data_IF_889223877146
#
_entry.id   IF_889223877146
#
_cell.length_a   1.000
_cell.length_b   1.000
_cell.length_c   1.000
_cell.angle_alpha   90.00
_cell.angle_beta   90.00
_cell.angle_gamma   90.00
#
_symmetry.space_group_name_H-M   'P 1'
#
loop_
_entity.id
_entity.type
_entity.pdbx_description
1 polymer ?
#
# COMPACT_ATOMS: atom_id res chain seq x y z
N UNK A 1 12.06 0.82 -49.28
CA UNK A 1 11.52 2.41 -48.84
C UNK A 1 10.52 2.18 -49.84
N UNK A 2 9.33 2.43 -48.85
CA UNK A 2 7.72 1.86 -49.19
C UNK A 2 7.54 3.62 -50.36
N UNK A 3 7.18 3.17 -51.39
CA UNK A 3 6.76 4.63 -52.52
C UNK A 3 5.68 5.61 -52.09
N UNK A 4 6.28 6.66 -52.71
CA UNK A 4 5.44 8.14 -51.83
C UNK A 4 3.74 7.72 -52.70
N UNK A 5 3.65 6.72 -53.37
CA UNK A 5 2.04 6.38 -53.82
C UNK A 5 1.68 5.36 -52.59
N UNK A 6 2.37 4.65 -52.45
CA UNK A 6 1.95 3.77 -51.24
C UNK A 6 1.39 4.31 -49.57
N UNK A 7 2.30 5.42 -49.37
CA UNK A 7 1.96 5.95 -48.02
C UNK A 7 0.76 7.18 -48.62
N UNK A 8 0.57 8.09 -49.57
CA UNK A 8 -0.81 8.24 -50.10
C UNK A 8 -2.12 7.78 -50.19
N UNK A 9 -1.91 6.23 -51.06
CA UNK A 9 -2.75 4.98 -50.63
C UNK A 9 -3.19 4.54 -48.97
N UNK A 10 -2.17 4.61 -48.30
CA UNK A 10 -2.43 4.49 -46.98
C UNK A 10 -3.23 4.98 -46.00
N UNK A 11 -3.23 6.27 -46.30
CA UNK A 11 -3.65 7.64 -45.61
C UNK A 11 -5.03 8.30 -46.17
N UNK A 12 -5.76 6.91 -47.86
CA UNK A 12 -7.09 6.99 -48.33
C UNK A 12 -7.02 8.56 -49.12
N UNK A 13 -5.50 9.18 -49.69
CA UNK A 13 -5.51 10.45 -50.34
C UNK A 13 -4.85 10.14 -51.64
N UNK A 14 -5.51 10.94 -52.61
CA UNK A 14 -4.97 11.47 -53.88
C UNK A 14 -3.43 11.51 -53.77
N UNK A 15 -2.69 10.91 -55.30
CA UNK A 15 -1.28 11.69 -54.97
C UNK A 15 -1.53 13.40 -55.36
N UNK A 16 -0.87 14.07 -54.48
CA UNK A 16 -1.09 15.48 -54.82
C UNK A 16 -1.57 16.45 -54.17
N UNK A 17 -2.43 15.79 -52.85
CA UNK A 17 -2.69 16.76 -52.34
C UNK A 17 -2.16 17.68 -51.22
N UNK A 18 -2.23 18.94 -50.95
CA UNK A 18 -1.97 19.98 -50.05
C UNK A 18 -1.28 19.55 -48.20
N UNK A 19 -0.44 19.78 -47.83
CA UNK A 19 -0.01 19.14 -46.39
C UNK A 19 -1.11 19.09 -45.34
N UNK A 20 -1.93 20.44 -45.74
CA UNK A 20 -3.00 20.25 -44.23
C UNK A 20 -3.89 18.95 -44.59
N UNK A 21 -4.44 18.70 -45.53
CA UNK A 21 -5.44 17.95 -45.78
C UNK A 21 -4.68 16.24 -45.39
N UNK A 22 -3.49 16.41 -45.50
CA UNK A 22 -2.08 15.08 -45.14
C UNK A 22 -2.62 15.42 -43.96
N UNK A 23 -2.38 16.13 -42.71
CA UNK A 23 -2.52 16.56 -41.49
C UNK A 23 -3.53 15.87 -40.91
N UNK A 24 -4.92 16.33 -41.84
CA UNK A 24 -6.37 16.12 -41.29
C UNK A 24 -6.86 14.71 -41.83
N UNK A 25 -6.07 14.19 -42.57
CA UNK A 25 -6.70 11.99 -42.71
C UNK A 25 -5.63 12.02 -41.97
N UNK A 26 -4.59 12.57 -41.88
CA UNK A 26 -3.77 11.31 -40.81
C UNK A 26 -4.46 11.44 -39.04
N UNK A 27 -4.54 12.81 -38.80
CA UNK A 27 -5.16 12.98 -37.60
C UNK A 27 -6.91 12.12 -37.12
N UNK A 28 -7.02 12.04 -38.19
CA UNK A 28 -8.52 11.14 -38.44
C UNK A 28 -8.62 9.41 -38.10
N UNK A 29 -7.03 8.83 -38.94
CA UNK A 29 -6.99 7.66 -39.17
C UNK A 29 -6.36 7.44 -37.98
N UNK A 30 -5.29 8.40 -37.34
CA UNK A 30 -4.65 8.02 -35.90
C UNK A 30 -5.18 7.83 -34.69
N UNK A 31 -6.54 8.51 -34.49
CA UNK A 31 -7.43 8.08 -33.49
C UNK A 31 -8.29 7.10 -33.53
N UNK A 32 -8.55 6.45 -34.82
CA UNK A 32 -9.29 5.50 -35.33
C UNK A 32 -8.40 4.29 -34.55
N UNK A 33 -7.27 4.59 -34.54
CA UNK A 33 -6.16 3.28 -34.40
C UNK A 33 -5.48 2.99 -33.22
N UNK A 34 -5.60 4.29 -32.59
CA UNK A 34 -4.61 4.82 -31.10
C UNK A 34 -5.00 3.71 -30.25
N UNK A 35 -3.44 3.02 -29.81
CA UNK A 35 -3.58 1.62 -29.12
C UNK A 35 -4.62 1.46 -27.89
N UNK A 36 -4.38 3.08 -27.35
CA UNK A 36 -5.69 3.40 -26.17
C UNK A 36 -6.74 3.31 -26.20
N UNK A 37 -7.50 3.13 -27.60
CA UNK A 37 -9.02 3.49 -27.45
C UNK A 37 -9.10 2.25 -28.67
N UNK A 38 -8.54 1.55 -29.30
CA UNK A 38 -8.76 0.59 -30.05
C UNK A 38 -8.23 -0.54 -29.38
N UNK A 39 -7.28 -0.96 -28.80
CA UNK A 39 -6.72 -2.38 -28.05
C UNK A 39 -5.39 -2.56 -28.93
N UNK A 40 -4.19 -3.27 -28.29
CA UNK A 40 -2.93 -3.24 -28.73
C UNK A 40 -2.85 -3.70 -30.22
N UNK A 41 -4.36 -4.69 -30.85
CA UNK A 41 -4.15 -5.06 -32.40
C UNK A 41 -4.11 -4.23 -33.29
N UNK A 42 -4.18 -2.60 -32.80
CA UNK A 42 -4.04 -1.54 -33.78
C UNK A 42 -2.84 -1.05 -34.57
N UNK A 43 -1.71 -1.11 -33.00
CA UNK A 43 -0.04 -0.73 -32.88
C UNK A 43 0.55 -1.09 -34.16
N UNK A 44 0.43 -2.07 -34.50
CA UNK A 44 1.26 -2.11 -35.97
C UNK A 44 0.60 -1.15 -37.08
N UNK A 45 -0.99 -1.15 -37.57
CA UNK A 45 -1.15 -0.25 -38.35
C UNK A 45 -1.40 1.20 -37.86
N UNK A 46 -0.95 1.27 -36.80
CA UNK A 46 -0.90 3.04 -36.00
C UNK A 46 0.50 3.11 -36.31
N UNK A 47 1.64 2.28 -36.45
CA UNK A 47 3.25 2.69 -36.77
C UNK A 47 2.99 2.76 -38.32
N UNK A 48 2.23 2.07 -39.16
CA UNK A 48 2.53 2.17 -40.51
C UNK A 48 1.78 3.37 -40.99
N UNK A 49 0.55 4.20 -40.31
CA UNK A 49 0.22 5.48 -40.52
C UNK A 49 0.93 6.34 -40.04
N UNK A 50 1.75 6.36 -38.99
CA UNK A 50 2.49 7.24 -38.38
C UNK A 50 3.95 7.18 -40.00
N UNK A 51 4.20 5.77 -40.27
CA UNK A 51 5.27 6.21 -40.88
C UNK A 51 5.02 6.85 -42.56
N UNK A 52 4.24 6.20 -42.97
CA UNK A 52 3.21 6.90 -44.20
C UNK A 52 3.01 8.40 -43.81
N UNK A 53 2.50 9.32 -43.02
CA UNK A 53 2.77 10.14 -42.43
C UNK A 53 3.93 11.34 -42.40
N UNK A 54 5.16 10.76 -42.08
CA UNK A 54 6.47 11.07 -42.39
C UNK A 54 7.00 11.59 -43.48
N UNK A 55 6.89 9.91 -44.26
CA UNK A 55 7.37 10.29 -45.28
C UNK A 55 6.77 11.44 -46.32
N UNK A 56 5.38 11.50 -46.16
CA UNK A 56 4.95 12.92 -47.07
C UNK A 56 5.03 14.36 -46.46
N UNK A 57 5.15 14.00 -44.93
CA UNK A 57 5.96 15.43 -44.89
C UNK A 57 7.27 15.62 -45.36
N UNK A 58 8.17 14.37 -44.91
CA UNK A 58 9.55 14.93 -45.55
C UNK A 58 9.38 15.40 -47.25
N UNK A 59 8.88 14.41 -47.63
CA UNK A 59 8.61 14.99 -49.20
C UNK A 59 7.96 16.15 -49.88
N UNK A 60 6.96 16.57 -48.82
CA UNK A 60 6.12 17.96 -49.04
C UNK A 60 7.00 19.09 -48.94
N UNK A 61 7.77 19.30 -47.68
CA UNK A 61 8.66 20.23 -47.19
C UNK A 61 9.67 20.45 -47.98
N UNK A 62 10.51 19.23 -48.92
CA UNK A 62 11.46 19.12 -49.33
C UNK A 62 11.23 19.45 -50.74
N UNK A 63 10.10 19.58 -51.56
CA UNK A 63 9.11 19.80 -52.47
C UNK A 63 8.62 21.53 -52.77
N UNK A 64 8.54 22.00 -50.91
CA UNK A 64 8.20 23.63 -50.93
C UNK A 64 9.52 24.07 -50.35
N UNK A 65 10.84 23.54 -50.75
CA UNK A 65 12.11 24.21 -50.83
C UNK A 65 12.55 24.55 -52.35
N UNK A 66 12.23 24.10 -53.22
CA UNK A 66 12.75 24.05 -54.49
C UNK A 66 11.74 25.25 -55.32
N UNK A 67 10.63 25.37 -54.74
CA UNK A 67 9.90 26.79 -55.27
C UNK A 67 9.10 27.81 -54.52
N UNK A 68 10.54 28.54 -54.64
CA UNK A 68 9.80 30.49 -53.51
C UNK A 68 10.01 31.39 -55.23
N UNK A 69 9.42 32.31 -55.42
CA UNK A 69 9.36 33.66 -54.37
C UNK A 69 7.76 33.66 -54.20
N UNK A 70 7.62 34.74 -52.83
CA UNK A 70 6.43 35.61 -52.29
C UNK A 70 5.27 35.14 -52.36
N UNK A 71 4.74 35.01 -51.43
CA UNK A 71 3.24 36.02 -50.68
C UNK A 71 3.15 36.06 -49.19
N UNK A 72 3.42 36.68 -48.47
CA UNK A 72 2.49 37.14 -47.21
C UNK A 72 1.13 36.96 -47.07
N UNK A 73 0.67 36.37 -45.95
CA UNK A 73 -0.58 36.54 -45.10
C UNK A 73 -1.02 35.26 -43.92
N UNK A 74 -1.13 35.98 -42.95
CA UNK A 74 -1.74 35.25 -42.07
C UNK A 74 -1.40 34.50 -40.95
N UNK A 75 -0.18 35.07 -40.18
CA UNK A 75 0.19 33.89 -38.74
C UNK A 75 -0.46 34.59 -37.56
N UNK A 76 -1.11 35.52 -37.55
CA UNK A 76 -1.68 36.37 -36.38
C UNK A 76 -2.60 36.14 -35.17
N UNK A 77 -3.33 34.87 -36.37
CA UNK A 77 -4.67 33.99 -35.21
C UNK A 77 -3.95 32.63 -34.34
N UNK A 78 -2.74 32.44 -34.58
CA UNK A 78 -2.07 31.43 -34.51
C UNK A 78 -1.95 32.18 -32.56
N UNK A 79 -0.90 32.34 -32.96
CA UNK A 79 0.38 33.49 -31.44
C UNK A 79 -0.72 34.46 -30.73
N UNK A 80 -1.98 34.57 -31.25
CA UNK A 80 -2.69 35.58 -30.29
C UNK A 80 -3.44 34.55 -29.50
N UNK A 81 -4.07 33.58 -30.44
CA UNK A 81 -4.79 32.30 -29.44
C UNK A 81 -3.73 31.66 -28.67
N UNK A 82 -2.60 31.47 -29.00
CA UNK A 82 -1.68 30.86 -27.98
C UNK A 82 -1.59 31.38 -26.78
N UNK A 83 -1.11 32.55 -27.26
CA UNK A 83 -0.83 34.07 -26.11
C UNK A 83 -2.19 34.11 -25.15
N UNK A 84 -3.24 33.93 -25.68
CA UNK A 84 -4.64 34.12 -24.56
C UNK A 84 -4.47 32.62 -23.54
N UNK A 85 -4.33 31.78 -24.29
CA UNK A 85 -4.11 30.33 -23.41
C UNK A 85 -3.21 30.19 -22.63
N UNK A 86 -2.11 30.88 -23.04
CA UNK A 86 -1.15 31.00 -21.73
C UNK A 86 -1.49 31.99 -20.99
N UNK A 87 -2.14 32.91 -21.29
CA UNK A 87 -2.50 34.12 -20.26
C UNK A 87 -3.63 33.51 -19.29
N UNK A 88 -4.75 32.48 -19.82
CA UNK A 88 -5.83 31.87 -19.34
C UNK A 88 -4.95 30.73 -18.02
N UNK A 89 -4.22 30.13 -18.67
CA UNK A 89 -3.22 29.38 -17.42
C UNK A 89 -2.71 29.81 -16.13
N UNK A 90 -1.90 31.03 -16.56
CA UNK A 90 -1.48 32.05 -15.43
C UNK A 90 -2.37 32.33 -14.83
N UNK A 91 -3.93 32.74 -15.05
CA UNK A 91 -4.64 32.94 -14.48
C UNK A 91 -5.15 31.93 -13.47
N UNK A 92 -5.56 30.53 -14.35
CA UNK A 92 -6.21 29.62 -13.48
C UNK A 92 -4.94 29.13 -12.37
N UNK A 93 -3.86 29.13 -13.01
CA UNK A 93 -2.54 29.02 -11.82
C UNK A 93 -2.52 29.77 -11.07
N UNK A 94 -2.49 30.91 -10.95
CA UNK A 94 -2.55 32.22 -9.77
C UNK A 94 -3.69 32.15 -9.31
N UNK A 95 -4.95 31.72 -9.54
CA UNK A 95 -6.32 31.57 -8.84
C UNK A 95 -6.37 30.50 -7.78
N UNK A 96 -5.33 29.13 -7.98
CA UNK A 96 -5.09 27.86 -7.86
C UNK A 96 -4.09 28.17 -6.37
N UNK A 97 -2.81 29.44 -6.70
CA UNK A 97 -2.22 29.82 -6.09
C UNK A 97 -2.63 30.60 -4.55
N UNK A 98 -3.54 31.51 -5.06
CA UNK A 98 -4.31 32.69 -3.64
C UNK A 98 -5.31 31.64 -2.99
N UNK A 99 -5.89 30.73 -3.74
CA UNK A 99 -6.61 29.62 -3.13
C UNK A 99 -5.95 28.69 -2.12
N UNK A 100 -4.91 28.35 -2.54
CA UNK A 100 -4.06 27.31 -2.21
C UNK A 100 -3.06 28.34 -1.00
N UNK A 101 -2.60 29.46 -0.71
CA UNK A 101 -2.18 30.62 -0.08
C UNK A 101 -3.24 30.52 1.42
N UNK A 102 -4.62 30.49 0.59
CA UNK A 102 -5.61 31.50 1.67
C UNK A 102 -5.83 29.88 2.64
N UNK A 103 -6.12 28.68 1.75
CA UNK A 103 -6.05 27.27 2.53
C UNK A 103 -5.02 27.54 3.70
N UNK A 104 -3.94 27.22 3.20
CA UNK A 104 -2.52 27.35 4.05
C UNK A 104 -2.77 28.38 5.15
N UNK A 105 -3.36 29.74 4.82
CA UNK A 105 -3.58 30.71 6.07
C UNK A 105 -4.67 29.77 6.95
N UNK A 106 -5.85 29.77 6.01
CA UNK A 106 -7.10 28.52 6.92
C UNK A 106 -6.73 27.99 8.05
N UNK A 107 -5.27 27.13 7.66
CA UNK A 107 -4.83 25.57 8.35
C UNK A 107 -3.91 25.89 9.58
N UNK A 108 -2.92 27.40 9.33
CA UNK A 108 -2.39 28.31 9.70
C UNK A 108 -3.18 28.10 11.68
N UNK A 109 -4.83 28.81 11.54
CA UNK A 109 -5.08 28.62 12.14
C UNK A 109 -5.34 27.74 13.03
N UNK A 110 -5.05 27.36 14.28
CA UNK A 110 -5.54 25.58 15.13
C UNK A 110 -7.10 25.72 14.75
N UNK A 111 -7.37 25.44 13.74
CA UNK A 111 -8.85 24.81 13.27
C UNK A 111 -9.11 23.46 14.11
N UNK A 112 -9.80 23.14 15.12
CA UNK A 112 -10.23 22.22 15.95
C UNK A 112 -10.01 21.23 15.26
N UNK A 113 -9.16 20.56 14.50
CA UNK A 113 -10.02 18.98 13.48
C UNK A 113 -10.41 18.22 14.70
N UNK A 114 -11.57 17.91 13.91
CA UNK A 114 -12.72 16.68 15.02
C UNK A 114 -11.73 15.44 14.61
N UNK A 115 -12.06 14.65 15.45
CA UNK A 115 -11.67 13.20 14.87
C UNK A 115 -12.17 12.49 14.05
N UNK A 116 -13.47 13.07 13.75
CA UNK A 116 -13.64 12.19 12.71
C UNK A 116 -13.12 12.60 11.26
N UNK A 117 -12.79 13.46 11.33
CA UNK A 117 -11.62 14.11 9.75
C UNK A 117 -10.69 13.26 10.03
N UNK A 118 -10.33 13.46 11.06
CA UNK A 118 -8.57 12.82 11.02
C UNK A 118 -8.91 11.22 10.83
N UNK A 119 -9.78 10.30 11.36
CA UNK A 119 -10.13 8.97 11.22
C UNK A 119 -10.44 9.13 9.79
N UNK A 120 -10.90 9.92 9.07
CA UNK A 120 -11.58 9.44 7.56
C UNK A 120 -10.01 10.11 6.71
N UNK A 121 -9.37 11.04 7.34
CA UNK A 121 -7.67 10.89 6.43
C UNK A 121 -6.90 9.35 6.45
N UNK A 122 -7.13 8.71 8.14
CA UNK A 122 -6.22 7.55 8.20
C UNK A 122 -6.54 6.75 7.31
N UNK A 123 -8.18 6.91 6.30
CA UNK A 123 -8.05 5.70 5.77
C UNK A 123 -7.92 5.97 4.33
N UNK A 124 -7.09 6.65 3.95
CA UNK A 124 -6.99 7.32 2.68
C UNK A 124 -5.42 6.45 2.37
N UNK A 125 -6.08 5.98 0.85
CA UNK A 125 -4.80 4.95 0.40
C UNK A 125 -3.77 5.66 0.09
N UNK A 126 -3.23 7.17 0.09
CA UNK A 126 -2.29 7.81 -0.06
C UNK A 126 -1.39 7.73 0.96
N UNK A 127 0.21 7.48 1.27
CA UNK A 127 0.54 7.26 2.67
C UNK A 127 0.51 9.15 3.14
N UNK A 128 0.98 10.01 2.22
CA UNK A 128 1.06 11.32 3.18
C UNK A 128 0.03 11.78 3.41
N UNK A 129 -1.39 12.03 2.74
CA UNK A 129 -2.33 11.92 3.74
C UNK A 129 -2.83 11.61 4.73
N UNK A 130 -1.90 9.76 5.21
CA UNK A 130 -2.20 9.54 6.64
C UNK A 130 -1.01 9.64 7.32
N UNK A 131 -0.27 10.01 7.23
CA UNK A 131 0.76 10.36 7.70
C UNK A 131 0.86 11.94 8.59
N UNK A 132 -0.08 12.61 7.89
CA UNK A 132 -0.26 14.24 7.91
C UNK A 132 -1.39 14.28 9.17
N UNK A 133 -2.61 12.90 8.84
CA UNK A 133 -3.72 12.47 9.72
C UNK A 133 -3.30 12.21 10.91
N UNK A 134 -2.12 11.47 11.05
CA UNK A 134 -1.45 10.46 12.26
C UNK A 134 -0.89 11.58 13.13
N UNK A 135 -0.01 12.52 12.22
CA UNK A 135 0.38 13.57 13.28
C UNK A 135 -0.51 14.77 13.90
N UNK A 136 -1.51 14.97 13.18
CA UNK A 136 -2.48 15.73 14.42
C UNK A 136 -3.27 14.44 15.00
N UNK A 137 -3.74 13.64 15.13
CA UNK A 137 -4.11 12.24 15.96
C UNK A 137 -2.91 12.51 17.12
N UNK A 138 -1.46 12.63 16.59
CA UNK A 138 -0.46 12.69 17.85
C UNK A 138 -1.00 13.56 19.13
N UNK A 139 -0.96 14.63 18.26
CA UNK A 139 -1.52 16.01 19.08
C UNK A 139 -3.09 16.11 19.76
N UNK A 140 -3.82 15.57 19.48
CA UNK A 140 -5.02 15.13 20.39
C UNK A 140 -4.83 14.93 21.46
N UNK A 141 -5.37 15.17 22.50
CA UNK A 141 -6.04 14.70 23.69
C UNK A 141 -6.78 13.50 23.44
N UNK A 142 -6.98 12.65 25.12
CA UNK A 142 -7.93 11.72 24.67
C UNK A 142 -9.29 11.94 25.35
N UNK A 143 -10.18 11.72 25.04
CA UNK A 143 -11.40 11.82 25.47
C UNK A 143 -12.70 10.45 25.10
N UNK A 144 -13.18 9.68 26.06
CA UNK A 144 -13.85 8.59 26.32
C UNK A 144 -15.20 8.70 25.18
N UNK A 145 -15.26 9.91 24.35
CA UNK A 145 -16.48 9.83 23.80
C UNK A 145 -15.48 9.10 22.35
N UNK A 146 -14.37 9.56 22.13
CA UNK A 146 -13.47 8.82 20.73
C UNK A 146 -14.01 7.35 20.46
N UNK A 147 -14.41 6.50 21.68
CA UNK A 147 -14.11 4.96 21.56
C UNK A 147 -14.69 4.59 20.66
N UNK A 148 -16.69 4.77 20.61
CA UNK A 148 -17.52 4.39 19.61
C UNK A 148 -17.00 4.40 18.06
N UNK A 149 -16.15 5.52 18.03
CA UNK A 149 -15.52 6.33 16.43
C UNK A 149 -14.91 5.37 15.94
N UNK A 150 -13.73 5.09 17.04
CA UNK A 150 -12.29 4.36 16.79
C UNK A 150 -12.30 2.87 16.81
N UNK A 151 -13.40 2.70 17.36
CA UNK A 151 -13.76 1.25 17.22
C UNK A 151 -14.60 0.41 15.81
N UNK A 152 -15.17 1.42 15.30
CA UNK A 152 -15.83 1.78 14.27
C UNK A 152 -14.84 1.77 12.53
N UNK A 153 -13.54 2.84 13.29
CA UNK A 153 -12.48 2.84 12.41
C UNK A 153 -11.40 2.33 11.85
N UNK A 154 -11.09 1.86 13.22
CA UNK A 154 -9.43 1.26 12.89
C UNK A 154 -9.42 0.06 12.29
N UNK A 155 -10.60 -0.92 11.83
CA UNK A 155 -10.63 -2.21 11.44
C UNK A 155 -10.20 -1.67 9.61
N UNK A 156 -10.51 -0.45 9.60
CA UNK A 156 -10.25 0.04 7.87
C UNK A 156 -8.89 1.02 7.72
N UNK A 157 -8.51 1.06 9.07
CA UNK A 157 -7.05 1.81 8.56
C UNK A 157 -5.91 0.19 8.36
N UNK A 158 -5.54 1.03 7.11
CA UNK A 158 -4.17 0.37 6.99
C UNK A 158 -2.73 0.62 8.13
N UNK A 159 -2.19 -0.36 8.70
CA UNK A 159 -1.63 -0.21 9.45
C UNK A 159 -0.05 -1.08 8.94
N UNK A 160 0.39 0.62 8.87
CA UNK A 160 2.26 0.06 8.45
C UNK A 160 2.75 0.42 9.65
N UNK A 161 3.94 -0.05 9.80
CA UNK A 161 5.09 0.02 10.83
C UNK A 161 5.32 1.48 11.27
N UNK A 162 5.13 2.63 10.18
CA UNK A 162 5.05 4.20 10.50
C UNK A 162 3.91 4.83 11.33
N UNK A 163 2.32 4.15 10.70
CA UNK A 163 1.16 4.36 11.32
C UNK A 163 0.96 3.68 12.47
N UNK A 164 1.95 2.58 12.71
CA UNK A 164 1.70 1.69 13.99
C UNK A 164 1.99 3.09 15.25
N UNK A 165 3.11 3.37 14.75
CA UNK A 165 3.77 3.71 16.07
C UNK A 165 3.35 5.34 16.30
N UNK A 166 3.08 5.97 15.22
CA UNK A 166 2.01 7.36 15.28
C UNK A 166 0.86 6.87 16.08
N UNK A 167 0.28 6.03 15.95
CA UNK A 167 -1.49 5.52 16.19
C UNK A 167 -1.03 5.14 18.13
N UNK A 168 0.25 4.20 18.11
CA UNK A 168 0.53 4.03 19.41
C UNK A 168 0.68 4.86 20.73
N UNK A 169 1.22 5.74 19.85
CA UNK A 169 1.33 7.12 20.88
C UNK A 169 0.25 7.94 21.64
N UNK A 170 -0.97 7.75 20.36
CA UNK A 170 -2.23 7.99 20.63
C UNK A 170 -3.14 7.25 21.62
N UNK A 171 -3.25 6.07 21.22
CA UNK A 171 -3.66 5.39 22.07
C UNK A 171 -3.17 4.76 23.69
N UNK A 172 -1.77 5.33 23.73
CA UNK A 172 -1.55 4.82 24.70
C UNK A 172 -1.88 6.11 25.74
N UNK A 173 -2.85 7.12 25.52
CA UNK A 173 -3.52 8.27 26.29
C UNK A 173 -4.59 7.43 26.94
N UNK A 174 -5.37 6.69 26.14
CA UNK A 174 -6.15 6.10 26.57
C UNK A 174 -6.28 5.55 27.76
N UNK A 175 -7.61 5.39 28.85
CA UNK A 175 -7.26 4.28 29.90
C UNK A 175 -7.17 2.99 29.37
N UNK A 176 -6.80 1.91 30.53
CA UNK A 176 -6.39 0.85 30.06
C UNK A 176 -7.92 0.01 29.58
N UNK A 177 -8.84 -0.02 30.50
CA UNK A 177 -9.88 -0.47 29.97
C UNK A 177 -10.27 -0.30 28.55
N UNK A 178 -10.11 1.07 28.00
CA UNK A 178 -10.29 0.99 26.64
C UNK A 178 -9.17 0.41 25.60
N UNK A 179 -8.02 0.53 26.35
CA UNK A 179 -6.83 -0.24 25.16
C UNK A 179 -7.08 -1.38 25.31
N UNK A 180 -7.77 -2.55 26.07
CA UNK A 180 -7.83 -3.33 26.30
C UNK A 180 -8.88 -4.37 24.66
N UNK A 181 -9.90 -3.18 25.01
CA UNK A 181 -10.98 -2.71 23.82
C UNK A 181 -10.35 -3.09 22.85
N UNK A 182 -9.72 -2.11 22.45
CA UNK A 182 -8.68 -1.71 20.75
C UNK A 182 -7.46 -2.75 20.28
N UNK A 183 -7.07 -3.06 21.33
CA UNK A 183 -6.10 -4.14 21.16
C UNK A 183 -6.03 -5.13 19.85
N UNK A 184 -7.39 -6.16 20.16
CA UNK A 184 -8.01 -6.65 19.16
C UNK A 184 -8.30 -6.37 17.94
N UNK A 185 -8.50 -5.33 17.21
CA UNK A 185 -8.93 -4.24 16.37
C UNK A 185 -7.22 -4.21 15.71
N UNK A 186 -6.50 -3.28 16.82
CA UNK A 186 -5.00 -3.48 16.11
C UNK A 186 -4.21 -4.82 15.40
N UNK A 187 -4.33 -5.82 16.40
CA UNK A 187 -3.92 -7.58 15.97
C UNK A 187 -4.64 -7.48 14.96
N UNK A 188 -5.88 -7.36 14.35
CA UNK A 188 -6.11 -8.34 13.01
C UNK A 188 -5.17 -7.56 11.47
N UNK A 189 -4.35 -6.60 12.02
CA UNK A 189 -3.38 -5.82 10.75
C UNK A 189 -1.86 -6.48 11.08
N UNK A 190 -2.22 -7.67 11.61
CA UNK A 190 -0.25 -7.64 12.15
C UNK A 190 0.31 -9.00 10.76
N UNK A 191 -0.67 -9.16 10.08
CA UNK A 191 0.01 -9.69 8.30
C UNK A 191 0.71 -8.11 7.85
N UNK A 192 0.44 -7.07 8.03
CA UNK A 192 1.33 -5.99 7.68
C UNK A 192 2.20 -5.32 8.39
N UNK A 193 2.75 -5.78 9.20
CA UNK A 193 3.41 -5.02 10.13
C UNK A 193 4.72 -5.64 9.86
N UNK A 194 5.99 -4.80 10.33
CA UNK A 194 7.31 -5.61 10.20
C UNK A 194 7.24 -5.89 11.67
N UNK A 195 8.58 -6.65 12.02
CA UNK A 195 9.11 -7.27 13.20
C UNK A 195 9.16 -6.21 14.87
N UNK A 196 9.78 -5.15 14.14
CA UNK A 196 9.88 -3.92 14.74
C UNK A 196 8.27 -3.12 15.88
N UNK A 197 7.94 -3.17 14.59
CA UNK A 197 6.20 -2.36 15.09
C UNK A 197 5.22 -3.70 15.80
N UNK A 198 5.72 -5.25 15.58
CA UNK A 198 4.83 -5.99 16.25
C UNK A 198 5.40 -6.20 17.58
N UNK A 199 6.50 -6.48 17.75
CA UNK A 199 7.65 -6.13 19.14
C UNK A 199 6.74 -4.85 20.27
N UNK A 200 6.62 -3.80 19.30
CA UNK A 200 6.07 -2.34 19.92
C UNK A 200 4.63 -2.72 20.48
N UNK A 201 3.56 -3.21 19.65
CA UNK A 201 2.55 -3.55 19.98
C UNK A 201 2.87 -4.63 20.65
N UNK A 202 2.91 -5.99 21.11
CA UNK A 202 3.28 -6.37 21.87
C UNK A 202 3.75 -5.79 23.57
N UNK A 203 4.51 -5.45 23.66
CA UNK A 203 4.83 -4.41 24.33
C UNK A 203 3.83 -3.45 25.34
N UNK A 204 3.04 -3.02 24.41
CA UNK A 204 2.05 -2.21 24.57
C UNK A 204 0.82 -2.54 25.18
N UNK A 205 0.42 -3.54 24.58
CA UNK A 205 -0.38 -4.93 24.99
C UNK A 205 -0.15 -5.34 26.16
N UNK A 206 0.76 -5.95 26.94
CA UNK A 206 1.69 -6.37 27.57
C UNK A 206 0.78 -5.29 29.29
N UNK A 207 0.88 -4.25 29.16
CA UNK A 207 0.91 -3.24 29.90
C UNK A 207 -0.11 -2.91 29.78
N UNK A 208 -1.44 -3.33 28.58
CA UNK A 208 -2.88 -2.89 29.14
C UNK A 208 -3.72 -4.21 29.06
N UNK A 209 -2.92 -5.08 28.72
CA UNK A 209 -3.58 -6.61 29.35
C UNK A 209 -4.04 -7.56 28.16
N UNK A 210 -3.46 -8.37 27.66
CA UNK A 210 -3.52 -9.31 26.41
C UNK A 210 -4.83 -10.09 26.52
N UNK A 211 -5.47 -10.41 25.43
CA UNK A 211 -6.45 -11.61 25.47
C UNK A 211 -5.82 -12.56 24.45
N UNK A 212 -6.24 -14.05 24.89
CA UNK A 212 -5.81 -15.14 23.39
C UNK A 212 -6.20 -14.66 22.27
N UNK A 213 -7.72 -14.39 22.18
CA UNK A 213 -7.49 -13.89 20.95
C UNK A 213 -7.03 -13.18 20.09
N UNK A 214 -6.94 -12.06 21.10
CA UNK A 214 -5.37 -11.16 19.87
C UNK A 214 -4.21 -11.17 19.79
N UNK A 215 -3.53 -12.19 20.40
CA UNK A 215 -2.66 -12.76 20.83
C UNK A 215 -2.08 -13.41 19.56
N UNK A 216 -3.88 -14.16 19.02
CA UNK A 216 -3.46 -15.66 17.92
C UNK A 216 -2.47 -15.23 16.88
N UNK A 217 -3.05 -13.92 16.10
CA UNK A 217 -2.27 -13.66 14.63
C UNK A 217 -0.73 -13.29 15.21
N UNK A 218 -0.73 -12.59 16.33
CA UNK A 218 1.05 -12.79 16.45
C UNK A 218 1.39 -14.30 16.57
N UNK A 219 1.21 -15.32 17.09
CA UNK A 219 1.70 -16.51 16.85
C UNK A 219 1.68 -17.22 15.63
N UNK A 220 1.51 -16.56 14.66
CA UNK A 220 0.91 -16.76 13.14
C UNK A 220 2.27 -15.61 12.44
N UNK A 221 3.04 -15.10 13.07
CA UNK A 221 4.09 -14.34 12.20
C UNK A 221 5.13 -14.83 12.15
N UNK A 222 5.81 -14.33 10.57
CA UNK A 222 7.12 -14.93 10.51
C UNK A 222 8.02 -15.13 10.77
N UNK A 223 8.34 -14.20 11.98
CA UNK A 223 9.20 -13.91 12.72
C UNK A 223 9.61 -14.39 13.96
N UNK A 224 10.51 -15.29 14.11
CA UNK A 224 10.35 -16.46 15.46
C UNK A 224 10.58 -15.16 16.66
N UNK A 225 10.86 -14.37 16.26
CA UNK A 225 11.12 -13.03 18.01
C UNK A 225 9.69 -12.81 18.10
N UNK A 226 8.70 -12.38 17.87
CA UNK A 226 7.49 -11.92 18.04
C UNK A 226 6.67 -12.84 18.01
N UNK A 227 7.17 -14.55 17.96
CA UNK A 227 6.15 -15.30 17.77
C UNK A 227 6.52 -16.26 19.52
N UNK A 228 7.67 -15.85 19.89
CA UNK A 228 8.60 -16.03 20.92
C UNK A 228 8.09 -14.91 22.26
N UNK A 229 7.68 -14.26 21.90
CA UNK A 229 7.29 -13.15 22.92
C UNK A 229 5.75 -13.11 23.19
N UNK A 230 5.41 -13.19 22.12
CA UNK A 230 3.71 -13.44 21.81
C UNK A 230 3.10 -14.85 23.00
N UNK A 231 4.20 -15.38 22.64
CA UNK A 231 3.47 -17.07 23.87
C UNK A 231 4.00 -16.92 24.81
N UNK A 232 5.26 -16.27 25.39
CA UNK A 232 5.49 -15.72 26.74
C UNK A 232 4.88 -14.88 26.96
N UNK A 233 3.78 -14.24 26.91
CA UNK A 233 2.89 -13.05 26.74
C UNK A 233 1.60 -13.97 27.71
N UNK A 234 1.38 -15.56 27.29
CA UNK A 234 0.15 -15.92 26.48
C UNK A 234 -0.53 -16.70 27.94
N UNK A 235 -1.47 -16.72 28.72
CA UNK A 235 -1.52 -17.15 29.95
C UNK A 235 -1.62 -19.00 29.77
N UNK A 236 -3.18 -19.07 29.13
CA UNK A 236 -2.32 -20.41 28.88
C UNK A 236 -2.29 -21.00 27.06
N UNK A 237 -2.12 -21.99 26.82
CA UNK A 237 -2.08 -22.54 25.35
C UNK A 237 -3.47 -23.08 24.97
N UNK A 238 -4.34 -23.36 25.90
CA UNK A 238 -5.68 -24.21 26.05
C UNK A 238 -6.67 -23.53 25.25
N UNK A 239 -6.65 -22.08 24.57
CA UNK A 239 -7.48 -21.69 24.10
C UNK A 239 -6.79 -21.56 22.39
N UNK A 240 -5.46 -22.07 22.34
CA UNK A 240 -5.02 -21.80 21.18
C UNK A 240 -5.64 -22.96 20.42
N UNK A 241 -6.14 -22.66 18.96
CA UNK A 241 -6.18 -23.93 17.98
C UNK A 241 -4.66 -24.94 17.78
N UNK A 242 -5.11 -26.43 18.35
CA UNK A 242 -4.25 -27.29 18.27
C UNK A 242 -3.28 -27.27 16.81
N UNK A 243 -4.09 -26.74 15.42
CA UNK A 243 -3.66 -26.56 13.99
C UNK A 243 -2.23 -25.42 14.18
N UNK A 244 -2.57 -24.30 15.47
CA UNK A 244 -1.64 -23.55 15.27
C UNK A 244 -0.32 -23.78 16.36
N UNK A 245 -0.86 -24.59 17.35
CA UNK A 245 0.34 -25.44 18.14
C UNK A 245 0.99 -26.18 17.58
N UNK A 246 0.94 -26.69 16.63
CA UNK A 246 1.18 -27.95 15.40
C UNK A 246 2.00 -27.56 14.28
N UNK A 247 1.45 -26.15 14.16
CA UNK A 247 2.59 -25.40 13.10
C UNK A 247 3.48 -24.83 13.71
N UNK A 248 3.67 -24.32 15.08
CA UNK A 248 4.54 -24.35 16.05
C UNK A 248 5.71 -24.97 16.60
N UNK A 249 5.64 -26.47 16.69
CA UNK A 249 5.95 -27.30 16.85
C UNK A 249 7.02 -27.90 16.19
N UNK A 250 6.48 -27.49 14.49
CA UNK A 250 7.43 -28.00 13.65
C UNK A 250 8.77 -26.98 13.16
N UNK A 251 8.54 -25.87 13.76
CA UNK A 251 9.18 -24.37 13.82
C UNK A 251 10.72 -25.53 14.32
N UNK A 252 11.94 -24.81 13.70
CA UNK A 252 13.19 -25.34 14.66
C UNK A 252 13.77 -24.42 15.87
N UNK A 253 13.16 -23.20 15.42
CA UNK A 253 13.79 -22.22 16.21
C UNK A 253 14.11 -22.59 17.88
N UNK A 254 14.80 -22.46 18.36
CA UNK A 254 15.36 -22.64 19.48
C UNK A 254 14.43 -21.64 20.15
N UNK A 255 14.25 -20.36 19.83
CA UNK A 255 12.98 -18.93 20.47
C UNK A 255 11.64 -19.38 20.76
N UNK A 256 11.16 -20.09 19.89
CA UNK A 256 9.90 -20.57 19.61
C UNK A 256 9.79 -22.05 20.46
N UNK A 257 10.25 -22.94 20.19
CA UNK A 257 9.99 -23.98 20.99
C UNK A 257 10.20 -24.13 22.14
N UNK A 258 11.25 -23.01 23.36
CA UNK A 258 11.59 -23.02 24.58
C UNK A 258 10.19 -22.71 25.42
N UNK A 259 9.84 -21.39 24.77
CA UNK A 259 8.66 -20.96 25.46
C UNK A 259 7.32 -21.75 24.99
N UNK A 260 7.32 -22.16 23.74
CA UNK A 260 5.93 -23.37 23.66
C UNK A 260 5.96 -24.97 24.29
N UNK A 261 7.11 -25.12 25.04
CA UNK A 261 7.30 -26.64 25.46
C UNK A 261 6.89 -26.24 27.16
N UNK A 262 7.54 -25.09 27.38
CA UNK A 262 7.07 -24.56 29.35
C UNK A 262 5.47 -24.18 28.98
N UNK A 263 5.16 -23.92 27.96
CA UNK A 263 3.55 -23.81 28.16
C UNK A 263 2.62 -25.25 28.07
N UNK A 264 3.21 -25.94 27.33
CA UNK A 264 2.53 -27.69 26.67
C UNK A 264 2.95 -28.14 28.17
N UNK A 265 3.78 -27.72 29.42
CA UNK A 265 3.69 -28.56 30.70
C UNK A 265 2.00 -28.92 31.21
N UNK A 266 1.60 -29.67 31.48
CA UNK A 266 0.15 -30.24 31.95
C UNK A 266 -0.57 -29.89 31.00
N UNK A 267 -0.68 -29.48 29.80
CA UNK A 267 -1.44 -29.16 29.27
C UNK A 267 -2.10 -30.51 28.46
N UNK A 268 -3.36 -30.21 28.24
CA UNK A 268 -4.14 -31.26 27.15
C UNK A 268 -3.55 -31.65 25.73
N UNK A 269 -2.75 -30.70 24.97
CA UNK A 269 -2.39 -31.06 23.77
C UNK A 269 -1.12 -31.87 23.91
N UNK A 270 -0.69 -32.19 25.03
CA UNK A 270 0.62 -32.86 25.35
C UNK A 270 0.42 -34.38 24.63
N UNK A 271 -0.46 -34.91 24.87
CA UNK A 271 -0.70 -36.25 24.36
C UNK A 271 -0.74 -36.36 22.80
N UNK A 272 -1.23 -35.37 22.34
CA UNK A 272 -1.43 -35.61 20.85
C UNK A 272 -0.17 -35.22 19.93
N UNK A 273 0.71 -34.33 21.04
CA UNK A 273 1.98 -34.14 20.34
C UNK A 273 3.45 -34.53 20.78
N UNK A 274 3.09 -35.96 21.69
CA UNK A 274 4.13 -36.77 22.06
C UNK A 274 4.68 -36.73 21.50
N UNK A 275 4.75 -37.45 19.89
CA UNK A 275 5.28 -38.21 19.01
C UNK A 275 6.35 -36.97 18.34
N UNK A 276 5.76 -35.58 18.12
CA UNK A 276 6.53 -34.79 18.00
C UNK A 276 8.14 -34.09 19.13
N UNK A 277 7.45 -34.60 20.31
CA UNK A 277 8.22 -33.74 21.25
C UNK A 277 9.94 -35.19 21.71
N UNK A 278 9.24 -36.23 21.57
CA UNK A 278 10.32 -37.10 21.48
C UNK A 278 11.12 -36.88 20.22
N UNK A 279 10.56 -36.61 19.64
CA UNK A 279 11.65 -36.69 18.06
C UNK A 279 12.81 -35.30 18.43
N UNK A 280 11.59 -34.05 18.99
CA UNK A 280 12.97 -32.91 19.74
C UNK A 280 13.36 -33.47 20.71
N UNK A 281 13.58 -34.47 21.28
CA UNK A 281 14.69 -34.61 22.23
C UNK A 281 15.69 -35.11 22.20
N UNK A 282 15.23 -36.16 21.18
CA UNK A 282 16.02 -37.19 20.47
C UNK A 282 17.12 -36.13 19.48
N UNK A 283 16.54 -35.56 18.32
CA UNK A 283 16.99 -35.22 17.37
C UNK A 283 17.64 -33.51 16.80
N UNK A 284 16.93 -32.91 17.70
CA UNK A 284 17.21 -31.82 18.42
C UNK A 284 18.54 -30.59 17.99
N UNK A 285 18.82 -30.04 17.19
CA UNK A 285 20.73 -29.35 17.23
C UNK A 285 20.40 -28.94 18.73
N UNK A 286 19.65 -27.87 19.28
CA UNK A 286 19.53 -27.37 20.52
C UNK A 286 20.04 -27.98 21.56
N UNK A 287 20.86 -28.05 22.76
CA UNK A 287 20.46 -28.90 23.44
C UNK A 287 19.63 -28.70 24.81
N UNK A 288 19.33 -27.44 25.07
CA UNK A 288 18.22 -26.83 25.60
C UNK A 288 16.89 -27.14 25.25
N UNK A 289 16.51 -27.19 24.53
CA UNK A 289 15.33 -27.91 23.54
C UNK A 289 15.24 -29.39 23.92
N UNK A 290 16.50 -29.96 23.31
CA UNK A 290 16.35 -31.58 24.33
C UNK A 290 15.98 -31.59 25.63
N UNK A 291 16.92 -31.22 26.36
CA UNK A 291 16.62 -30.59 27.85
C UNK A 291 15.49 -31.00 28.20
N UNK A 292 14.50 -29.88 27.60
CA UNK A 292 13.20 -29.73 27.69
C UNK A 292 11.83 -30.70 27.35
N UNK A 293 12.36 -30.64 26.28
CA UNK A 293 11.59 -31.58 25.55
C UNK A 293 11.90 -33.10 26.45
N UNK A 294 12.88 -33.77 26.44
CA UNK A 294 13.60 -34.61 27.63
C UNK A 294 12.68 -34.44 28.92
N UNK A 295 12.37 -33.78 29.37
CA UNK A 295 11.75 -33.34 30.97
C UNK A 295 10.13 -33.75 30.55
N UNK A 296 9.98 -33.05 29.77
CA UNK A 296 8.26 -32.98 29.33
C UNK A 296 7.72 -34.81 28.65
N UNK A 297 8.75 -35.62 28.51
CA UNK A 297 8.36 -37.03 28.10
C UNK A 297 8.32 -38.30 29.47
N UNK A 298 9.63 -37.18 30.19
CA UNK A 298 9.41 -37.80 31.57
C UNK A 298 8.20 -37.67 32.40
N UNK A 299 7.82 -36.24 32.32
CA UNK A 299 6.79 -35.91 33.28
C UNK A 299 5.36 -37.10 32.54
N UNK A 300 5.58 -37.35 31.70
CA UNK A 300 3.98 -37.97 30.88
C UNK A 300 4.35 -39.41 31.27
N UNK A 301 5.61 -40.09 31.22
CA UNK A 301 5.64 -41.28 32.04
C UNK A 301 5.23 -41.86 33.39
N UNK A 302 5.15 -40.42 33.85
CA UNK A 302 5.45 -40.15 35.73
C UNK A 302 4.00 -39.90 36.40
N UNK A 303 2.62 -39.41 35.08
CA UNK A 303 1.55 -38.92 35.50
C UNK A 303 0.85 -40.05 35.24
#
# INVERSE_FOLDING_TARGET
MKSLEMSYKLLDLQPGVCFADVKKAFRKKALLCHPDIAGEEYSFQFQQINEAYLALKNALLNKSAVKSPAKSHTKTSGDTKDLLIKKEIENILKEAQEYLSALVKTVGDDCKIKLSDILLRLQSRHPEVRFIAADHLRRLEWEESYMDELMKTIPKILFDDAMLDVMLDFLSKAPRHCQKKIIPLVSTSVKNLGERACIKLLYWGKQAGWSVKALMPLLSHPSSRVVSLALSMLPSIDEVPLTVVLSLIKVKDEEVLIPLLKKLKGNRYLCCLQGKVRELAEDHPSLNVRAWASWLVRDMNVG
#
